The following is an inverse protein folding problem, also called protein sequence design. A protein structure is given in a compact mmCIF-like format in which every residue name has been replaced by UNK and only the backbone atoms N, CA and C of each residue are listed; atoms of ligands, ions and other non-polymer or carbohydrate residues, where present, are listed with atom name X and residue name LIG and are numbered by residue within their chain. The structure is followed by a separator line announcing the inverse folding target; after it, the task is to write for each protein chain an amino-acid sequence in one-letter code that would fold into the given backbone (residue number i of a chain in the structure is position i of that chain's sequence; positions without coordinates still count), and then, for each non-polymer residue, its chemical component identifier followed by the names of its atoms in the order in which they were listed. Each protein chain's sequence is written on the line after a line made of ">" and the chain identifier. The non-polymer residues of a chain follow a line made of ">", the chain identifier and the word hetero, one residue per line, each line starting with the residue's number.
data_IF_750008690504
#
_entry.id   IF_750008690504
#
_cell.length_a   1.000
_cell.length_b   1.000
_cell.length_c   1.000
_cell.angle_alpha   90.00
_cell.angle_beta   90.00
_cell.angle_gamma   90.00
#
_symmetry.space_group_name_H-M   'P 1'
#
loop_
_entity.id
_entity.type
_entity.pdbx_description
1 polymer ?
#
# COMPACT_ATOMS: atom_id res chain seq x y z
N UNK A 1 1.95 45.67 -5.19
CA UNK A 1 1.56 44.36 -5.36
C UNK A 1 0.97 44.38 -6.63
N UNK A 2 1.36 44.19 -7.85
CA UNK A 2 0.54 44.46 -9.19
C UNK A 2 -0.34 42.92 -9.33
N UNK A 3 -1.59 43.69 -9.28
CA UNK A 3 -2.78 42.28 -9.62
C UNK A 3 -2.86 42.13 -11.18
N UNK A 4 -2.17 40.75 -11.66
CA UNK A 4 -2.15 40.34 -12.60
C UNK A 4 -0.88 39.80 -13.41
N UNK A 5 0.09 40.15 -12.52
CA UNK A 5 1.61 39.39 -13.16
C UNK A 5 1.65 38.12 -12.24
N UNK A 6 1.08 37.49 -10.80
CA UNK A 6 0.72 36.17 -10.46
C UNK A 6 0.99 34.72 -11.07
N UNK A 7 0.45 35.16 -12.72
CA UNK A 7 0.50 33.71 -13.72
C UNK A 7 1.86 33.51 -14.56
N UNK A 8 2.20 34.55 -14.77
CA UNK A 8 3.66 34.95 -15.56
C UNK A 8 4.88 34.83 -15.31
N UNK A 9 5.10 34.47 -13.72
CA UNK A 9 6.49 33.73 -12.92
C UNK A 9 6.72 32.58 -13.07
N UNK A 10 6.05 31.59 -13.37
CA UNK A 10 6.45 29.96 -14.00
C UNK A 10 6.84 30.55 -15.54
N UNK A 11 5.97 30.87 -16.18
CA UNK A 11 6.65 31.26 -17.66
C UNK A 11 7.97 31.74 -17.96
N UNK A 12 8.16 32.86 -17.28
CA UNK A 12 9.54 33.67 -17.12
C UNK A 12 10.81 32.98 -16.82
N UNK A 13 10.32 31.93 -15.55
CA UNK A 13 11.29 31.12 -15.32
C UNK A 13 11.88 29.73 -16.22
N UNK A 14 10.11 29.19 -16.95
CA UNK A 14 10.68 28.46 -17.81
C UNK A 14 11.48 28.88 -18.92
N UNK A 15 11.22 30.10 -19.51
CA UNK A 15 11.90 30.63 -20.52
C UNK A 15 13.40 30.47 -20.07
N UNK A 16 13.53 31.36 -19.43
CA UNK A 16 15.23 31.70 -18.33
C UNK A 16 16.14 29.86 -18.37
N UNK A 17 15.14 28.93 -17.87
CA UNK A 17 15.93 27.58 -17.82
C UNK A 17 16.25 26.91 -19.27
N UNK A 18 15.11 27.08 -20.62
CA UNK A 18 15.14 27.15 -21.57
C UNK A 18 16.45 27.83 -22.43
N UNK A 19 16.88 28.46 -21.88
CA UNK A 19 17.68 29.83 -22.62
C UNK A 19 19.21 29.08 -22.09
N UNK A 20 19.24 28.89 -20.98
CA UNK A 20 20.38 28.09 -20.26
C UNK A 20 20.63 26.62 -20.66
N UNK A 21 19.80 26.06 -21.15
CA UNK A 21 19.88 24.40 -21.07
C UNK A 21 19.17 24.60 -22.81
N UNK A 22 18.66 24.93 -23.74
CA UNK A 22 17.89 25.01 -24.45
C UNK A 22 17.06 23.89 -24.78
N UNK A 23 15.87 24.40 -25.69
CA UNK A 23 15.11 23.48 -26.01
C UNK A 23 14.91 22.14 -26.50
N UNK A 24 16.05 21.70 -26.90
CA UNK A 24 16.48 20.14 -27.59
C UNK A 24 16.61 19.22 -25.92
N UNK A 25 17.00 20.05 -24.99
CA UNK A 25 18.17 19.28 -23.96
C UNK A 25 16.70 18.75 -22.87
N UNK A 26 15.75 19.23 -22.59
CA UNK A 26 14.71 19.36 -21.99
C UNK A 26 13.75 17.70 -22.26
N UNK A 27 13.65 17.97 -23.52
CA UNK A 27 13.45 16.23 -23.83
C UNK A 27 14.40 15.15 -24.17
N UNK A 28 15.34 15.47 -24.45
CA UNK A 28 16.42 14.69 -24.59
C UNK A 28 16.40 13.99 -23.21
N UNK A 29 16.64 14.48 -22.07
CA UNK A 29 16.80 14.47 -20.71
C UNK A 29 15.57 13.57 -20.14
N UNK A 30 14.50 14.46 -20.30
CA UNK A 30 12.86 13.77 -20.04
C UNK A 30 12.80 11.76 -20.82
N UNK A 31 13.34 11.61 -21.99
CA UNK A 31 13.42 10.55 -23.04
C UNK A 31 14.18 9.83 -21.97
N UNK A 32 15.59 10.05 -22.15
CA UNK A 32 16.57 8.88 -21.27
C UNK A 32 16.28 8.82 -19.61
N UNK A 33 15.27 9.76 -19.30
CA UNK A 33 14.90 9.29 -17.96
C UNK A 33 13.86 8.62 -18.08
N UNK A 34 12.73 8.66 -18.36
CA UNK A 34 11.25 7.75 -18.80
C UNK A 34 11.80 6.66 -19.18
N UNK A 35 12.66 6.12 -19.82
CA UNK A 35 13.55 4.64 -20.54
C UNK A 35 13.71 4.28 -19.20
N UNK A 36 15.02 5.00 -18.63
CA UNK A 36 15.37 4.41 -16.96
C UNK A 36 13.80 3.80 -16.13
N UNK A 37 13.21 4.97 -16.21
CA UNK A 37 11.79 4.53 -15.00
C UNK A 37 11.08 3.46 -15.65
N UNK A 38 11.00 3.31 -16.91
CA UNK A 38 10.45 2.03 -17.62
C UNK A 38 11.19 1.40 -17.15
N UNK A 39 11.89 0.62 -17.84
CA UNK A 39 12.97 -0.66 -17.39
C UNK A 39 12.90 -0.89 -15.83
N UNK A 40 13.18 -0.11 -15.12
CA UNK A 40 13.23 -0.25 -13.52
C UNK A 40 11.69 -1.29 -13.08
N UNK A 41 10.45 -0.19 -13.73
CA UNK A 41 9.64 -0.55 -13.80
C UNK A 41 9.23 -1.71 -13.79
N UNK A 42 9.52 -1.76 -14.98
CA UNK A 42 9.42 -3.34 -15.56
C UNK A 42 10.04 -4.73 -14.88
N UNK A 43 11.22 -4.20 -14.24
CA UNK A 43 12.16 -5.22 -13.71
C UNK A 43 11.74 -5.47 -12.54
N UNK A 44 11.32 -4.04 -11.78
CA UNK A 44 10.47 -4.33 -10.44
C UNK A 44 9.06 -5.18 -10.40
N UNK A 45 8.72 -4.94 -11.29
CA UNK A 45 6.87 -6.00 -11.52
C UNK A 45 7.92 -7.18 -11.62
N UNK A 46 8.48 -7.81 -13.03
CA UNK A 46 9.01 -9.04 -13.00
C UNK A 46 9.33 -9.78 -11.84
N UNK A 47 10.03 -9.31 -10.67
CA UNK A 47 10.60 -9.70 -9.29
C UNK A 47 8.92 -10.00 -8.52
N UNK A 48 7.99 -9.32 -8.73
CA UNK A 48 7.39 -9.58 -7.80
C UNK A 48 6.35 -10.82 -8.22
N UNK A 49 6.41 -10.70 -9.68
CA UNK A 49 5.81 -11.79 -10.16
C UNK A 49 6.41 -13.22 -10.15
N UNK A 50 7.55 -13.15 -9.96
CA UNK A 50 8.36 -14.45 -9.51
C UNK A 50 8.52 -14.91 -8.18
N UNK A 51 8.24 -14.10 -7.39
CA UNK A 51 8.06 -14.27 -5.64
C UNK A 51 6.72 -14.86 -6.37
N UNK A 52 5.71 -14.47 -6.48
CA UNK A 52 4.05 -15.20 -6.76
C UNK A 52 4.33 -16.30 -7.23
N UNK A 53 4.80 -17.11 -8.29
CA UNK A 53 4.82 -18.02 -8.92
C UNK A 53 6.01 -19.40 -8.51
N UNK A 54 6.67 -18.27 -7.64
CA UNK A 54 7.84 -19.35 -6.70
C UNK A 54 6.79 -20.03 -5.57
N UNK A 55 6.02 -18.90 -4.98
CA UNK A 55 5.39 -19.24 -3.95
C UNK A 55 4.21 -20.14 -4.41
N UNK A 56 3.70 -20.12 -5.56
CA UNK A 56 3.06 -21.50 -6.54
C UNK A 56 3.72 -22.64 -6.89
N UNK A 57 4.88 -22.71 -7.22
CA UNK A 57 5.49 -23.56 -7.35
C UNK A 57 6.55 -24.56 -6.05
N UNK A 58 6.36 -23.91 -4.71
CA UNK A 58 6.97 -24.59 -3.79
C UNK A 58 6.22 -25.16 -2.85
N UNK A 59 4.31 -24.90 -3.31
CA UNK A 59 3.63 -26.05 -2.88
C UNK A 59 3.21 -27.18 -3.02
N UNK A 60 3.86 -27.85 -3.91
CA UNK A 60 4.05 -29.80 -4.73
C UNK A 60 4.79 -30.61 -4.07
N UNK A 61 6.09 -29.96 -3.41
CA UNK A 61 6.60 -31.42 -2.24
C UNK A 61 6.83 -30.52 -0.96
N UNK A 62 5.64 -31.20 -0.20
CA UNK A 62 5.63 -31.01 1.08
C UNK A 62 3.82 -31.18 1.84
N UNK A 63 3.55 -32.12 2.15
CA UNK A 63 1.84 -32.78 2.11
C UNK A 63 1.24 -31.42 3.15
N UNK A 64 0.07 -31.73 2.98
CA UNK A 64 -0.75 -31.46 3.78
C UNK A 64 -0.31 -31.50 5.42
N UNK A 65 -0.59 -30.40 5.80
CA UNK A 65 -1.28 -29.52 7.09
C UNK A 65 -0.72 -27.81 7.48
N UNK A 66 -1.38 -27.44 7.09
CA UNK A 66 -1.38 -25.68 8.03
C UNK A 66 -2.75 -24.73 7.49
N UNK A 67 -3.76 -25.93 8.19
CA UNK A 67 -4.91 -24.96 8.04
C UNK A 67 -5.69 -25.47 9.51
N UNK A 68 -4.85 -26.52 10.11
CA UNK A 68 -5.42 -26.98 11.83
C UNK A 68 -4.47 -26.86 12.82
N UNK A 69 -4.19 -26.21 13.13
CA UNK A 69 -3.38 -26.17 14.14
C UNK A 69 -3.63 -24.29 14.74
N UNK A 70 -4.81 -23.95 14.56
CA UNK A 70 -5.21 -22.72 15.89
C UNK A 70 -5.41 -23.59 16.97
N UNK A 71 -4.31 -24.03 17.95
CA UNK A 71 -4.71 -24.80 19.04
C UNK A 71 -5.82 -24.54 19.58
N UNK A 72 -6.69 -24.89 20.15
CA UNK A 72 -8.39 -24.53 20.95
C UNK A 72 -7.40 -23.63 22.53
N UNK A 73 -6.31 -23.94 23.05
CA UNK A 73 -5.84 -23.41 23.96
C UNK A 73 -5.58 -22.02 23.87
N UNK A 74 -4.95 -21.52 22.36
CA UNK A 74 -4.57 -20.27 22.32
C UNK A 74 -6.02 -19.87 21.89
N UNK A 75 -7.04 -19.82 21.16
CA UNK A 75 -8.40 -19.29 21.43
C UNK A 75 -8.85 -18.92 22.47
N UNK A 76 -9.00 -19.71 23.84
CA UNK A 76 -9.07 -19.84 25.13
C UNK A 76 -7.93 -19.05 26.00
N UNK A 77 -6.65 -18.89 26.01
CA UNK A 77 -5.95 -18.15 26.46
C UNK A 77 -6.18 -16.66 26.14
N UNK A 78 -6.83 -16.30 24.39
CA UNK A 78 -6.82 -14.91 24.03
C UNK A 78 -8.45 -14.62 24.45
N UNK A 79 -9.57 -15.46 24.68
CA UNK A 79 -10.44 -14.69 25.25
C UNK A 79 -10.68 -14.47 26.90
N UNK A 80 -9.84 -15.41 27.37
CA UNK A 80 -9.35 -14.93 28.90
C UNK A 80 -8.95 -14.07 29.24
N UNK A 81 -7.42 -13.63 28.42
CA UNK A 81 -7.58 -12.57 28.62
C UNK A 81 -7.54 -10.93 28.35
N UNK A 82 -8.36 -11.42 27.31
CA UNK A 82 -9.28 -9.94 26.90
C UNK A 82 -10.68 -9.98 27.55
N UNK A 83 -11.13 -10.54 28.80
CA UNK A 83 -11.81 -10.29 29.54
C UNK A 83 -13.06 -10.42 28.85
N UNK A 84 -13.56 -11.88 27.75
CA UNK A 84 -14.93 -11.86 27.18
C UNK A 84 -15.80 -12.88 27.89
N UNK A 85 -16.77 -12.68 28.59
CA UNK A 85 -17.56 -13.68 28.91
C UNK A 85 -18.00 -14.30 27.44
N UNK A 86 -17.86 -15.23 27.54
CA UNK A 86 -18.68 -16.20 26.52
C UNK A 86 -19.77 -16.75 26.58
N UNK A 87 -21.14 -16.08 27.06
CA UNK A 87 -22.11 -16.03 27.05
C UNK A 87 -23.06 -15.75 26.15
N UNK A 88 -23.54 -16.43 25.45
CA UNK A 88 -24.99 -16.08 24.72
C UNK A 88 -25.10 -15.28 23.40
N UNK A 89 -24.13 -14.51 23.01
CA UNK A 89 -24.60 -13.95 22.13
C UNK A 89 -23.44 -14.04 20.59
N UNK A 90 -24.67 -14.06 19.51
CA UNK A 90 -24.05 -14.40 17.97
C UNK A 90 -22.88 -13.54 17.54
N UNK A 91 -22.45 -14.33 16.78
CA UNK A 91 -21.34 -13.30 16.28
C UNK A 91 -20.79 -12.20 15.51
N UNK A 92 -21.77 -12.13 15.02
CA UNK A 92 -22.65 -11.09 13.98
C UNK A 92 -23.29 -9.75 15.29
N UNK A 93 -23.42 -10.05 16.42
CA UNK A 93 -24.16 -9.16 17.29
C UNK A 93 -23.03 -8.34 18.16
N UNK A 94 -21.92 -9.27 18.33
CA UNK A 94 -20.58 -8.60 18.80
C UNK A 94 -20.27 -7.93 18.04
N UNK A 95 -19.97 -8.13 16.46
CA UNK A 95 -19.65 -7.02 15.46
C UNK A 95 -20.12 -5.78 15.90
N UNK A 96 -21.64 -5.63 15.97
CA UNK A 96 -22.51 -4.50 15.88
C UNK A 96 -22.10 -3.81 17.04
N UNK A 97 -22.24 -4.57 18.06
CA UNK A 97 -22.12 -3.75 19.67
C UNK A 97 -20.49 -3.41 19.45
N UNK A 98 -19.45 -3.59 19.43
CA UNK A 98 -18.08 -3.67 19.33
C UNK A 98 -17.73 -2.38 18.14
N UNK A 99 -17.94 -2.18 17.44
CA UNK A 99 -17.85 -1.07 16.42
C UNK A 99 -19.04 -0.03 16.34
N UNK A 100 -19.96 0.01 17.71
CA UNK A 100 -21.01 1.04 18.13
C UNK A 100 -19.84 1.54 19.12
N UNK A 101 -19.67 0.67 20.19
CA UNK A 101 -18.56 1.42 21.51
C UNK A 101 -17.34 1.81 21.08
N UNK A 102 -16.84 1.72 20.23
CA UNK A 102 -15.24 2.04 19.42
C UNK A 102 -15.91 3.49 18.92
N UNK A 103 -17.11 3.63 18.19
CA UNK A 103 -17.32 5.42 17.47
C UNK A 103 -17.06 5.89 18.89
N UNK A 104 -18.49 5.65 19.94
CA UNK A 104 -18.38 6.75 21.15
C UNK A 104 -17.01 6.59 22.15
N UNK A 105 -16.18 5.84 21.87
CA UNK A 105 -14.93 6.28 22.44
C UNK A 105 -13.93 6.84 21.73
N UNK A 106 -14.31 7.21 20.33
CA UNK A 106 -13.37 7.81 19.41
C UNK A 106 -12.03 7.24 18.88
N UNK A 107 -12.24 6.02 19.08
CA UNK A 107 -11.36 4.95 18.53
C UNK A 107 -10.87 4.31 17.14
N UNK A 108 -11.75 5.00 16.25
CA UNK A 108 -11.89 4.68 14.81
C UNK A 108 -12.62 5.31 14.23
#
# INVERSE_FOLDING_TARGET
>A
MIPGLQGWEPLIILVAILLIFGPTKLPQLARGLGQALYEFKKASQGLIEEEEKKSARKGEIGGTESKSAVDEETLKKLAEKLGISTEGKSVDELRKEVIAKAREKGLV
#
